data_IF_350300421197
#
_entry.id   IF_350300421197
#
_cell.length_a   1.000
_cell.length_b   1.000
_cell.length_c   1.000
_cell.angle_alpha   90.00
_cell.angle_beta   90.00
_cell.angle_gamma   90.00
#
_symmetry.space_group_name_H-M   'P 1'
#
loop_
_entity.id
_entity.type
_entity.pdbx_description
1 polymer ?
#
# COMPACT_ATOMS: atom_id res chain seq x y z
N UNK A 1 42.62 -22.76 -41.63
CA UNK A 1 42.41 -21.83 -40.79
C UNK A 1 40.95 -21.28 -41.23
N UNK A 2 39.99 -21.37 -40.97
CA UNK A 2 38.76 -20.46 -41.10
C UNK A 2 38.20 -20.34 -39.78
N UNK A 3 38.35 -18.91 -39.33
CA UNK A 3 38.30 -18.30 -38.18
C UNK A 3 36.51 -18.16 -38.26
N UNK A 4 36.00 -19.10 -36.96
CA UNK A 4 35.01 -18.60 -37.07
C UNK A 4 34.74 -17.48 -35.68
N UNK A 5 34.15 -16.74 -36.36
CA UNK A 5 33.36 -15.01 -35.99
C UNK A 5 32.62 -15.04 -34.97
N UNK A 6 32.34 -15.40 -33.62
CA UNK A 6 31.53 -15.38 -32.80
C UNK A 6 31.15 -13.82 -32.46
N UNK A 7 29.58 -13.65 -33.13
CA UNK A 7 29.38 -12.10 -33.33
C UNK A 7 28.50 -12.25 -31.88
N UNK A 8 28.81 -11.37 -30.43
CA UNK A 8 27.99 -11.33 -29.83
C UNK A 8 27.19 -10.29 -29.95
N UNK A 9 25.81 -10.76 -30.24
CA UNK A 9 24.58 -9.67 -30.71
C UNK A 9 24.11 -8.91 -28.88
N UNK A 10 24.93 -7.72 -28.81
CA UNK A 10 24.46 -7.00 -27.64
C UNK A 10 22.44 -6.75 -27.65
N UNK A 11 22.17 -7.09 -26.91
CA UNK A 11 20.21 -7.28 -26.96
C UNK A 11 20.40 -5.67 -25.56
N UNK A 12 20.02 -4.56 -26.64
CA UNK A 12 19.96 -3.35 -25.68
C UNK A 12 18.65 -4.01 -24.67
N UNK A 13 18.28 -4.08 -23.48
CA UNK A 13 17.22 -4.33 -23.10
C UNK A 13 16.75 -2.74 -23.16
N UNK A 14 15.75 -2.31 -23.53
CA UNK A 14 15.16 -0.99 -23.11
C UNK A 14 14.17 -1.42 -21.87
N UNK A 15 14.60 -0.91 -20.84
CA UNK A 15 13.99 -0.54 -19.93
C UNK A 15 12.83 -0.10 -19.89
N UNK A 16 11.48 -0.15 -20.51
CA UNK A 16 10.29 0.18 -19.86
C UNK A 16 9.89 0.63 -18.59
N UNK A 17 10.41 2.08 -18.48
CA UNK A 17 9.52 2.74 -16.93
C UNK A 17 8.40 2.58 -17.07
N UNK A 18 7.54 1.97 -16.23
CA UNK A 18 6.79 1.70 -15.89
C UNK A 18 6.62 3.24 -14.87
N UNK A 19 6.03 4.60 -15.37
CA UNK A 19 5.69 5.49 -15.14
C UNK A 19 3.72 5.18 -14.16
N UNK A 20 3.67 5.29 -13.11
CA UNK A 20 2.09 5.59 -12.27
C UNK A 20 1.84 6.83 -12.21
N UNK A 21 1.50 7.47 -13.49
CA UNK A 21 1.26 8.40 -13.02
C UNK A 21 0.40 8.99 -13.55
N UNK A 22 -0.99 8.40 -13.40
CA UNK A 22 -2.49 8.46 -13.08
C UNK A 22 -3.45 8.07 -11.85
N UNK A 23 -2.67 7.98 -10.89
CA UNK A 23 -3.72 7.88 -9.83
C UNK A 23 -4.19 8.92 -9.36
N UNK A 24 -5.45 9.26 -9.39
CA UNK A 24 -6.27 10.31 -8.90
C UNK A 24 -6.43 11.44 -10.00
N UNK A 25 -6.25 11.00 -10.88
CA UNK A 25 -6.91 12.43 -12.32
C UNK A 25 -8.02 12.63 -11.97
N UNK A 26 -8.48 13.64 -12.24
CA UNK A 26 -9.89 14.10 -12.31
C UNK A 26 -10.88 14.07 -10.62
N UNK A 27 -9.94 13.92 -9.73
CA UNK A 27 -10.32 14.43 -8.57
C UNK A 27 -10.63 16.01 -8.10
N UNK A 28 -11.65 16.42 -7.99
CA UNK A 28 -11.58 17.81 -7.79
C UNK A 28 -11.54 18.44 -6.18
N UNK A 29 -12.07 17.44 -5.52
CA UNK A 29 -11.79 17.95 -3.96
C UNK A 29 -11.17 17.67 -3.52
N UNK A 30 -10.08 18.72 -3.12
CA UNK A 30 -8.43 18.31 -2.32
C UNK A 30 -8.67 17.49 -0.72
N UNK A 31 -9.56 17.65 -0.19
CA UNK A 31 -9.41 16.83 0.74
C UNK A 31 -9.78 15.13 0.34
N UNK A 32 -10.58 14.76 -0.57
CA UNK A 32 -10.57 13.84 -0.90
C UNK A 32 -9.59 12.91 -1.73
N UNK A 33 -9.06 14.09 -2.50
CA UNK A 33 -7.78 13.50 -3.15
C UNK A 33 -6.71 13.18 -2.37
N UNK A 34 -6.18 13.88 -0.85
CA UNK A 34 -5.33 13.78 0.23
C UNK A 34 -5.70 12.36 0.64
N UNK A 35 -7.00 12.20 1.31
CA UNK A 35 -6.59 10.95 1.34
C UNK A 35 -7.12 9.55 0.40
N UNK A 36 -7.04 9.87 -0.59
CA UNK A 36 -7.14 8.90 -1.81
C UNK A 36 -5.52 8.72 -1.97
N UNK A 37 -4.71 9.96 -2.31
CA UNK A 37 -3.20 9.44 -2.23
C UNK A 37 -2.72 8.60 -1.09
N UNK A 38 -2.95 9.10 0.47
CA UNK A 38 -2.54 8.18 1.29
C UNK A 38 -2.98 6.76 1.21
N UNK A 39 -4.58 6.45 1.29
CA UNK A 39 -4.44 5.06 0.72
C UNK A 39 -4.10 4.31 -0.75
N UNK A 40 -3.49 5.18 -1.29
CA UNK A 40 -2.39 4.56 -2.41
C UNK A 40 -1.21 4.22 -1.61
N UNK A 41 -0.69 5.05 -1.17
CA UNK A 41 0.56 4.96 -0.19
C UNK A 41 0.84 3.78 0.66
N UNK A 42 -0.77 3.41 1.62
CA UNK A 42 -0.66 2.41 2.34
C UNK A 42 -0.75 1.22 1.41
N UNK A 43 -1.85 1.09 0.18
CA UNK A 43 -1.61 0.09 -0.80
C UNK A 43 -0.03 -0.36 -1.40
N UNK A 44 0.57 0.40 -1.72
CA UNK A 44 1.30 0.55 -2.33
C UNK A 44 2.76 0.03 -1.59
N UNK A 45 2.84 0.27 -0.48
CA UNK A 45 3.91 -0.36 0.86
C UNK A 45 3.40 -1.30 1.26
N UNK A 46 2.34 -1.65 1.10
CA UNK A 46 1.84 -3.12 1.86
C UNK A 46 2.09 -4.16 0.62
N UNK A 47 1.69 -3.50 -0.57
CA UNK A 47 2.11 -4.40 -1.41
C UNK A 47 3.65 -4.64 -1.93
N UNK A 48 4.55 -4.10 -1.55
CA UNK A 48 5.51 -4.05 -1.32
C UNK A 48 6.11 -5.71 -0.46
N UNK A 49 5.63 -5.38 0.36
CA UNK A 49 6.06 -6.30 1.81
C UNK A 49 4.78 -7.76 1.48
N UNK A 50 3.94 -7.73 0.55
CA UNK A 50 3.26 -8.52 0.40
C UNK A 50 3.81 -9.53 -1.10
N UNK A 51 4.72 -8.55 -1.78
CA UNK A 51 5.21 -9.72 -2.69
C UNK A 51 6.68 -9.92 -2.50
N UNK A 52 7.43 -9.64 -1.30
CA UNK A 52 8.57 -10.56 -0.20
C UNK A 52 7.82 -11.57 0.32
N UNK A 53 6.38 -11.58 1.10
CA UNK A 53 6.22 -12.29 1.83
C UNK A 53 5.64 -13.25 1.08
N UNK A 54 5.09 -13.28 -0.47
CA UNK A 54 4.73 -14.67 -1.42
C UNK A 54 5.69 -14.73 -2.35
N UNK A 55 6.77 -14.70 -1.88
CA UNK A 55 8.81 -14.66 -2.85
C UNK A 55 8.31 -14.64 -4.29
N UNK A 56 7.76 -13.33 -4.36
CA UNK A 56 7.25 -13.16 -5.87
C UNK A 56 8.11 -11.43 -5.84
N UNK A 57 9.14 -11.61 -5.33
CA UNK A 57 10.52 -11.08 -5.27
C UNK A 57 11.31 -11.34 -4.19
N UNK A 58 12.75 -11.40 -4.30
CA UNK A 58 13.34 -12.24 -2.79
C UNK A 58 13.02 -11.11 -1.80
N UNK A 59 13.22 -11.83 -0.42
CA UNK A 59 13.26 -10.76 0.87
C UNK A 59 14.28 -10.65 0.92
N UNK A 60 13.92 -8.78 1.54
CA UNK A 60 15.62 -8.14 1.91
C UNK A 60 15.01 -7.50 2.83
N UNK A 61 15.35 -7.92 4.43
CA UNK A 61 14.97 -6.87 5.70
C UNK A 61 14.86 -5.55 5.82
N UNK A 62 16.18 -4.86 5.10
CA UNK A 62 16.03 -3.68 5.12
C UNK A 62 15.25 -3.06 4.09
N UNK A 63 14.67 -3.57 2.85
CA UNK A 63 13.71 -2.70 2.05
C UNK A 63 11.99 -3.27 2.67
N UNK A 64 12.06 -4.26 3.70
CA UNK A 64 10.96 -4.55 4.48
C UNK A 64 10.47 -3.87 5.52
N UNK A 65 11.91 -3.55 6.08
CA UNK A 65 11.66 -2.75 6.91
C UNK A 65 11.07 -1.41 7.03
N UNK A 66 11.94 -0.86 5.48
CA UNK A 66 11.46 0.72 5.01
C UNK A 66 10.41 0.71 4.12
N UNK A 67 9.87 -0.15 3.92
CA UNK A 67 8.33 -0.71 3.24
C UNK A 67 7.25 -0.48 4.56
N UNK A 68 7.66 -1.21 5.85
CA UNK A 68 7.10 -0.99 6.97
C UNK A 68 6.91 0.10 7.80
N UNK A 69 8.06 1.10 7.74
CA UNK A 69 7.70 2.27 8.17
C UNK A 69 7.06 3.11 6.79
N UNK A 70 7.12 3.08 5.82
CA UNK A 70 6.18 3.96 5.02
C UNK A 70 4.63 3.24 5.53
N UNK A 71 4.38 2.33 6.09
CA UNK A 71 2.99 1.65 5.52
C UNK A 71 2.78 2.13 7.06
N UNK A 72 3.67 2.41 8.16
CA UNK A 72 3.06 2.56 9.60
C UNK A 72 2.95 3.81 9.28
N UNK A 73 3.63 4.96 8.67
CA UNK A 73 3.72 6.40 8.81
C UNK A 73 2.39 6.93 7.88
N UNK A 74 2.22 5.88 6.78
CA UNK A 74 0.76 6.29 6.27
C UNK A 74 -0.41 6.22 7.34
N UNK A 75 -0.94 4.86 8.20
CA UNK A 75 -1.57 4.43 8.88
C UNK A 75 -2.54 5.33 9.89
N UNK A 76 -1.10 6.18 10.11
CA UNK A 76 -0.90 7.04 11.37
C UNK A 76 -1.46 8.29 10.89
N UNK A 77 -1.55 8.58 9.51
CA UNK A 77 -2.36 9.87 9.18
C UNK A 77 -3.88 9.72 8.86
N UNK A 78 -4.28 8.31 8.68
CA UNK A 78 -5.75 7.91 8.48
C UNK A 78 -6.51 8.67 8.70
N UNK A 79 -6.91 8.64 10.26
CA UNK A 79 -7.67 9.59 11.31
C UNK A 79 -8.06 10.93 10.40
N UNK A 80 -6.88 11.53 10.45
CA UNK A 80 -6.80 12.89 10.11
C UNK A 80 -7.08 13.10 8.61
N UNK A 81 -6.76 12.27 7.72
CA UNK A 81 -6.75 12.58 6.49
C UNK A 81 -8.75 12.30 6.20
N UNK A 82 -9.46 10.96 6.78
CA UNK A 82 -10.71 11.26 6.87
C UNK A 82 -11.44 12.10 7.72
N UNK A 83 -11.13 13.09 8.45
CA UNK A 83 -11.93 13.75 9.53
C UNK A 83 -12.99 14.86 8.76
N UNK A 84 -12.72 15.59 7.29
CA UNK A 84 -13.31 15.74 6.51
C UNK A 84 -14.70 15.41 5.82
N UNK A 85 -16.02 15.97 6.65
CA UNK A 85 -16.77 14.61 5.46
C UNK A 85 -17.18 15.34 4.19
N UNK A 86 -16.44 15.39 3.64
CA UNK A 86 -16.30 16.15 1.88
C UNK A 86 -16.13 14.58 1.13
N UNK A 87 -17.12 15.41 -0.13
CA UNK A 87 -17.14 14.10 -1.53
C UNK A 87 -16.75 14.82 -2.78
N UNK A 88 -16.41 13.71 -3.37
CA UNK A 88 -15.96 13.78 -5.38
C UNK A 88 -16.59 12.46 -5.91
N UNK A 89 -17.00 12.68 -7.23
CA UNK A 89 -17.45 11.61 -7.66
C UNK A 89 -16.83 10.34 -8.00
N UNK A 90 -15.81 10.67 -8.15
CA UNK A 90 -14.63 9.80 -7.87
C UNK A 90 -14.37 9.03 -6.38
N UNK A 91 -14.87 9.20 -5.49
CA UNK A 91 -14.46 9.10 -4.02
C UNK A 91 -15.19 7.67 -3.89
N UNK A 92 -14.31 6.89 -3.60
CA UNK A 92 -14.67 5.09 -2.76
C UNK A 92 -15.10 4.79 -1.49
N UNK A 93 -14.91 6.40 -0.36
CA UNK A 93 -15.08 6.56 1.17
C UNK A 93 -16.72 6.11 1.25
N UNK A 94 -17.24 5.44 2.04
CA UNK A 94 -18.85 5.12 2.28
C UNK A 94 -19.14 6.42 3.23
N UNK A 95 -20.45 7.05 3.54
CA UNK A 95 -20.67 8.01 4.29
C UNK A 95 -20.90 7.48 5.87
N UNK A 96 -21.11 6.72 5.76
CA UNK A 96 -20.86 5.07 7.21
C UNK A 96 -19.85 5.98 7.99
N UNK A 97 -18.70 5.65 7.31
CA UNK A 97 -17.46 6.78 8.10
C UNK A 97 -17.26 7.19 8.91
N UNK A 98 -18.49 8.96 8.82
CA UNK A 98 -18.29 9.83 9.46
C UNK A 98 -19.79 9.68 10.33
N UNK A 99 -20.64 8.57 9.91
CA UNK A 99 -22.02 7.73 10.92
C UNK A 99 -21.49 7.71 12.04
N UNK A 100 -19.89 6.48 11.99
CA UNK A 100 -19.85 5.81 12.95
C UNK A 100 -18.17 5.71 13.12
N UNK A 101 -17.76 7.11 13.25
CA UNK A 101 -16.39 8.06 13.53
C UNK A 101 -15.80 6.97 14.64
N UNK A 102 -16.04 7.04 16.03
CA UNK A 102 -15.71 6.05 17.01
C UNK A 102 -15.03 4.79 16.24
N UNK A 103 -15.78 4.09 15.61
CA UNK A 103 -16.02 2.93 14.97
C UNK A 103 -14.38 2.65 14.20
N UNK A 104 -14.54 3.65 13.09
CA UNK A 104 -13.71 3.92 12.16
C UNK A 104 -12.67 4.15 12.46
N UNK A 105 -11.95 5.06 13.62
CA UNK A 105 -10.75 5.23 14.50
C UNK A 105 -10.68 4.20 15.28
N UNK A 106 -11.38 3.39 16.01
CA UNK A 106 -10.63 2.13 16.92
C UNK A 106 -10.33 1.40 15.32
N UNK A 107 -10.78 1.10 13.65
CA UNK A 107 -10.40 -0.01 12.99
C UNK A 107 -9.30 0.60 12.50
N UNK A 108 -8.88 1.95 12.83
CA UNK A 108 -7.63 2.75 11.77
C UNK A 108 -6.73 2.51 13.01
N UNK A 109 -7.22 2.78 14.34
CA UNK A 109 -6.02 2.45 14.98
C UNK A 109 -5.62 0.82 15.36
N UNK A 110 -6.25 -0.04 15.61
CA UNK A 110 -6.25 -1.31 15.51
C UNK A 110 -5.31 -1.64 14.30
N UNK A 111 -5.68 -0.98 12.98
CA UNK A 111 -4.68 -1.47 11.53
C UNK A 111 -3.24 -1.03 11.77
N UNK A 112 -3.28 0.23 12.49
CA UNK A 112 -1.72 0.95 12.95
C UNK A 112 -1.20 0.13 13.86
N UNK A 113 -1.60 -0.48 14.90
CA UNK A 113 -0.67 -1.62 15.83
C UNK A 113 -0.25 -2.69 15.12
N UNK A 114 -1.38 -3.28 14.36
CA UNK A 114 -1.00 -4.95 13.77
C UNK A 114 0.24 -4.58 12.77
N UNK A 115 0.33 -3.50 12.05
CA UNK A 115 1.56 -2.56 11.49
C UNK A 115 3.23 -2.58 12.14
N UNK A 116 2.55 -1.69 13.30
CA UNK A 116 3.80 -1.29 14.60
C UNK A 116 4.52 -2.85 14.98
N UNK A 117 4.00 -3.75 15.26
CA UNK A 117 4.11 -5.16 15.51
C UNK A 117 4.53 -6.36 14.45
N UNK A 118 4.53 -5.87 13.42
CA UNK A 118 5.02 -6.68 12.40
C UNK A 118 6.26 -7.05 12.24
N UNK A 119 6.53 -8.32 12.68
CA UNK A 119 8.29 -8.64 12.39
C UNK A 119 8.53 -8.36 10.82
N UNK A 120 9.50 -8.15 10.75
CA UNK A 120 10.36 -7.78 9.32
C UNK A 120 11.85 -8.49 9.20
N UNK A 121 12.48 -9.23 10.44
CA UNK A 121 13.99 -9.22 10.50
C UNK A 121 13.85 -11.10 9.71
N UNK A 122 13.24 -11.96 9.24
CA UNK A 122 13.10 -12.52 8.36
C UNK A 122 11.51 -13.21 7.83
N UNK A 123 11.66 -14.09 6.59
CA UNK A 123 10.80 -13.97 5.78
C UNK A 123 9.47 -14.70 6.36
N UNK A 124 10.11 -15.69 7.83
CA UNK A 124 8.81 -16.71 8.12
C UNK A 124 8.30 -15.45 9.21
N UNK A 125 9.29 -15.01 9.93
CA UNK A 125 8.65 -14.29 11.17
C UNK A 125 7.71 -13.23 9.97
N UNK A 126 7.55 -12.41 8.76
CA UNK A 126 6.74 -11.24 7.86
C UNK A 126 5.63 -12.01 7.68
N UNK A 127 5.75 -13.53 7.25
CA UNK A 127 4.23 -14.20 6.87
C UNK A 127 3.50 -14.38 7.83
N UNK A 128 4.25 -14.48 9.46
CA UNK A 128 3.39 -14.68 10.28
C UNK A 128 2.63 -13.21 10.83
N UNK A 129 2.73 -12.21 10.44
CA UNK A 129 2.26 -10.79 10.73
C UNK A 129 1.34 -10.34 9.43
N UNK A 130 1.71 -10.97 8.46
CA UNK A 130 0.51 -10.74 6.84
C UNK A 130 -0.76 -11.07 7.25
N UNK A 131 -1.41 -11.46 7.89
CA UNK A 131 -3.04 -12.13 8.31
C UNK A 131 -3.20 -10.70 9.20
N UNK A 132 -2.52 -10.68 9.95
CA UNK A 132 -2.89 -9.81 10.57
C UNK A 132 -3.71 -8.11 10.29
N UNK A 133 -2.61 -7.59 9.50
CA UNK A 133 -2.40 -6.73 8.61
C UNK A 133 -3.55 -6.82 7.51
N UNK A 134 -3.67 -7.65 6.53
CA UNK A 134 -5.10 -8.10 5.95
C UNK A 134 -6.12 -8.03 6.39
N UNK A 135 -6.07 -9.00 7.67
CA UNK A 135 -6.96 -8.28 8.47
C UNK A 135 -8.06 -7.34 8.91
N UNK A 136 -7.16 -6.44 9.06
CA UNK A 136 -7.63 -4.89 9.25
C UNK A 136 -7.85 -4.53 7.77
N UNK A 137 -6.78 -4.11 7.10
CA UNK A 137 -7.45 -4.00 5.74
C UNK A 137 -9.07 -4.35 5.54
N UNK A 138 -9.70 -5.76 5.53
CA UNK A 138 -10.91 -6.11 5.39
C UNK A 138 -11.79 -5.68 6.16
N UNK A 139 -11.30 -5.50 7.51
CA UNK A 139 -12.47 -5.22 8.88
C UNK A 139 -12.43 -3.48 8.13
N UNK A 140 -12.17 -2.75 8.05
CA UNK A 140 -12.41 -1.24 7.44
C UNK A 140 -12.97 -1.50 6.39
N UNK A 141 -12.55 -1.86 5.47
CA UNK A 141 -13.13 -1.84 3.79
C UNK A 141 -14.38 -2.23 4.02
N UNK A 142 -14.61 -3.71 4.46
CA UNK A 142 -15.82 -4.25 4.61
C UNK A 142 -16.88 -3.26 5.16
N UNK A 143 -16.57 -2.20 5.94
CA UNK A 143 -17.69 -1.12 6.48
C UNK A 143 -17.68 0.07 6.08
N UNK A 144 -16.71 0.79 5.36
CA UNK A 144 -16.47 2.15 5.15
C UNK A 144 -15.77 2.50 3.58
N UNK A 145 -15.18 1.15 2.63
CA UNK A 145 -15.18 1.54 1.28
C UNK A 145 -16.21 1.10 0.65
N UNK A 146 -16.56 2.03 -0.31
CA UNK A 146 -17.71 1.61 -1.70
C UNK A 146 -16.93 0.96 -2.74
N UNK A 147 -17.49 -0.23 -3.52
CA UNK A 147 -16.82 -0.94 -5.02
C UNK A 147 -16.27 0.46 -5.55
#
# INVERSE_FOLDING_TARGET
MKSRIRLFSFLAAIGVGLTPAFAHEGVKNPAVKARMILMQEVKTSFGQIGQMAKGAVAFDAQDAQAAKARLLKASQAVVDKFQANETDPLSQAAPAIWKNWDDFVVKSTAFEAAIEVLDVSDLAALRGGMRAIGGGCMACHKSYKTD
#
